data_IF_052313146239
#
_entry.id   IF_052313146239
#
_cell.length_a   1.000
_cell.length_b   1.000
_cell.length_c   1.000
_cell.angle_alpha   90.00
_cell.angle_beta   90.00
_cell.angle_gamma   90.00
#
_symmetry.space_group_name_H-M   'P 1'
#
loop_
_entity.id
_entity.type
_entity.pdbx_description
1 polymer ?
#
# COMPACT_ATOMS: atom_id res chain seq x y z
N UNK A 1 -0.17 13.01 16.09
CA UNK A 1 -1.34 12.65 15.35
C UNK A 1 -1.28 11.34 14.30
N UNK A 2 -1.64 10.42 14.27
CA UNK A 2 -1.51 9.37 13.23
C UNK A 2 -1.88 9.56 11.81
N UNK A 3 -1.46 8.72 10.81
CA UNK A 3 -1.91 8.80 9.42
C UNK A 3 -0.80 7.70 9.36
N UNK A 4 -2.29 7.14 8.51
CA UNK A 4 -1.45 6.19 6.98
C UNK A 4 -2.27 6.14 5.88
N UNK A 5 -0.82 6.39 4.95
CA UNK A 5 -1.04 6.11 3.31
C UNK A 5 -0.66 5.29 2.64
N UNK A 6 -1.42 4.86 1.82
CA UNK A 6 -0.83 3.85 0.44
C UNK A 6 0.05 4.38 -0.25
N UNK A 7 1.34 3.94 0.04
CA UNK A 7 2.13 4.04 -0.97
C UNK A 7 2.86 3.02 -1.94
N UNK A 8 3.30 3.71 -3.20
CA UNK A 8 4.38 2.90 -4.23
C UNK A 8 5.74 3.23 -3.91
N UNK A 9 6.83 2.20 -3.91
CA UNK A 9 8.01 2.40 -4.37
C UNK A 9 8.34 2.75 -6.03
N UNK A 10 9.26 3.91 -5.91
CA UNK A 10 9.35 4.36 -7.13
C UNK A 10 10.91 4.07 -7.48
N UNK A 11 11.59 3.26 -7.48
CA UNK A 11 13.03 3.36 -7.66
C UNK A 11 13.07 2.71 -9.18
N UNK A 12 12.34 2.14 -9.79
CA UNK A 12 12.59 1.10 -11.09
C UNK A 12 11.82 1.82 -12.26
N UNK A 13 11.70 3.30 -11.79
CA UNK A 13 10.96 4.91 -12.61
C UNK A 13 11.64 5.75 -13.40
N UNK A 14 13.10 5.54 -13.01
CA UNK A 14 13.93 7.08 -13.35
C UNK A 14 14.05 6.99 -14.87
N UNK A 15 14.32 6.27 -15.74
CA UNK A 15 14.27 6.57 -17.13
C UNK A 15 12.87 6.32 -18.13
N UNK A 16 12.12 5.94 -17.09
CA UNK A 16 10.50 6.08 -17.72
C UNK A 16 10.08 7.05 -18.46
N UNK A 17 9.86 6.13 -20.27
CA UNK A 17 9.83 7.21 -21.19
C UNK A 17 8.62 6.70 -22.29
N UNK A 18 7.66 5.34 -21.71
CA UNK A 18 6.85 5.61 -22.42
C UNK A 18 5.36 5.64 -22.52
N UNK A 19 5.37 6.30 -21.76
CA UNK A 19 4.07 7.65 -21.47
C UNK A 19 4.56 9.29 -19.81
N UNK A 20 3.56 9.94 -20.11
CA UNK A 20 4.33 11.45 -19.33
C UNK A 20 4.24 10.91 -17.74
N UNK A 21 5.45 10.78 -16.71
CA UNK A 21 5.16 10.29 -15.75
C UNK A 21 6.01 11.57 -14.95
N UNK A 22 5.56 11.91 -13.13
CA UNK A 22 6.54 12.26 -12.53
C UNK A 22 8.34 12.05 -11.93
N UNK A 23 9.37 13.18 -12.13
CA UNK A 23 10.52 12.17 -11.33
C UNK A 23 9.93 12.05 -10.33
N UNK A 24 10.68 10.81 -9.83
CA UNK A 24 10.49 10.27 -8.42
C UNK A 24 10.98 11.13 -7.16
N UNK A 25 9.95 10.93 -6.03
CA UNK A 25 10.30 12.01 -5.13
C UNK A 25 12.41 11.28 -4.50
N UNK A 26 12.78 12.22 -3.68
CA UNK A 26 14.33 11.38 -2.76
C UNK A 26 14.00 10.26 -1.95
N UNK A 27 12.68 10.03 -1.49
CA UNK A 27 11.99 9.30 -0.31
C UNK A 27 11.91 7.63 -1.61
N UNK A 28 12.08 8.28 -2.63
CA UNK A 28 11.64 7.01 -3.55
C UNK A 28 9.87 6.69 -3.03
N UNK A 29 8.90 7.10 -2.57
CA UNK A 29 7.88 6.98 -2.35
C UNK A 29 6.50 7.80 -2.80
N UNK A 30 5.70 7.31 -3.48
CA UNK A 30 4.48 8.51 -4.26
C UNK A 30 3.24 7.66 -3.51
N UNK A 31 2.61 8.73 -3.38
CA UNK A 31 1.60 8.70 -1.69
C UNK A 31 0.48 8.31 -3.15
N UNK A 32 -0.56 7.11 -2.57
CA UNK A 32 -1.51 6.85 -3.62
C UNK A 32 -2.81 7.54 -2.62
N UNK A 33 -3.37 8.58 -3.93
CA UNK A 33 -4.68 9.11 -3.64
C UNK A 33 -5.37 9.84 -4.55
N UNK A 34 -6.82 10.44 -4.72
CA UNK A 34 -7.36 11.11 -5.40
C UNK A 34 -7.26 12.35 -5.30
N UNK A 35 -6.24 13.57 -5.06
CA UNK A 35 -5.18 14.19 -5.90
C UNK A 35 -3.87 14.17 -6.10
N UNK A 36 -3.92 13.31 -6.78
CA UNK A 36 -2.46 12.83 -7.29
C UNK A 36 -2.86 13.71 -8.84
N UNK A 37 -1.44 14.37 -9.41
CA UNK A 37 -1.77 15.02 -10.33
C UNK A 37 -1.23 14.03 -11.55
N UNK A 38 -2.08 14.02 -13.11
CA UNK A 38 -1.66 13.48 -14.27
C UNK A 38 -0.10 12.93 -14.28
N UNK A 39 0.75 13.32 -13.73
CA UNK A 39 2.02 12.89 -14.09
C UNK A 39 2.17 11.91 -12.78
N UNK A 40 1.76 12.15 -11.76
CA UNK A 40 2.19 11.11 -10.61
C UNK A 40 1.20 9.85 -11.03
N UNK A 41 -0.11 9.92 -11.52
CA UNK A 41 -0.52 8.76 -12.08
C UNK A 41 0.16 8.10 -12.98
N UNK A 42 0.44 9.00 -14.05
CA UNK A 42 1.66 8.20 -14.87
C UNK A 42 2.83 7.44 -14.11
N UNK A 43 3.60 8.05 -13.06
CA UNK A 43 4.34 7.51 -12.56
C UNK A 43 3.98 5.76 -11.64
N UNK A 44 2.70 6.11 -11.16
CA UNK A 44 1.91 4.72 -10.08
C UNK A 44 1.93 3.53 -11.48
N UNK A 45 1.64 4.18 -12.73
CA UNK A 45 0.88 3.28 -13.60
C UNK A 45 2.38 2.75 -14.23
N UNK A 46 3.46 3.33 -14.41
CA UNK A 46 4.80 2.68 -14.78
C UNK A 46 5.08 2.11 -13.69
N UNK A 47 5.37 2.09 -12.41
CA UNK A 47 5.38 1.13 -11.18
C UNK A 47 4.50 -0.19 -11.45
N UNK A 48 3.15 -0.04 -11.59
CA UNK A 48 2.58 -1.15 -11.33
C UNK A 48 2.82 -2.02 -12.80
N UNK A 49 3.16 -1.83 -13.86
CA UNK A 49 3.28 -2.13 -15.11
C UNK A 49 4.65 -2.79 -15.67
N UNK A 50 5.78 -2.25 -14.52
CA UNK A 50 7.11 -2.68 -14.48
C UNK A 50 7.42 -3.54 -13.66
N UNK A 51 6.50 -3.88 -12.40
CA UNK A 51 7.09 -5.12 -11.78
C UNK A 51 5.98 -5.96 -12.48
N UNK A 52 5.03 -5.85 -12.57
CA UNK A 52 4.45 -7.12 -13.47
C UNK A 52 4.99 -7.84 -15.06
N UNK A 53 5.91 -7.08 -15.57
CA UNK A 53 6.65 -7.39 -16.75
C UNK A 53 7.73 -8.56 -16.65
N UNK A 54 7.13 -9.86 -17.47
CA UNK A 54 7.70 -10.88 -17.33
C UNK A 54 7.89 -10.37 -18.82
N UNK A 55 9.70 -10.36 -18.80
CA UNK A 55 10.13 -10.20 -20.40
C UNK A 55 11.00 -11.53 -20.88
N UNK A 56 9.56 -12.46 -21.38
CA UNK A 56 10.23 -13.56 -22.31
C UNK A 56 10.31 -13.12 -23.56
N UNK A 57 11.68 -13.07 -23.97
CA UNK A 57 11.89 -12.56 -25.62
C UNK A 57 11.62 -13.15 -26.43
N UNK A 58 9.88 -12.77 -26.39
CA UNK A 58 9.28 -12.36 -27.68
C UNK A 58 8.66 -11.22 -28.00
N UNK A 59 9.15 -10.35 -28.68
CA UNK A 59 8.66 -9.26 -29.72
C UNK A 59 7.23 -9.52 -30.12
N UNK A 60 6.34 -9.32 -29.87
CA UNK A 60 5.15 -8.80 -30.22
C UNK A 60 5.97 -7.68 -31.80
N UNK A 61 5.95 -8.18 -33.23
CA UNK A 61 6.53 -6.77 -33.47
C UNK A 61 5.53 -5.52 -34.18
N UNK A 62 4.59 -5.35 -33.72
CA UNK A 62 3.56 -4.90 -33.88
C UNK A 62 2.48 -3.86 -33.19
N UNK A 63 3.09 -4.26 -31.39
CA UNK A 63 2.34 -3.86 -30.32
C UNK A 63 3.32 -3.10 -29.63
N UNK A 64 2.67 -1.12 -29.37
CA UNK A 64 3.17 -0.45 -29.20
C UNK A 64 3.69 -0.60 -27.64
N UNK A 65 5.05 -0.36 -27.23
CA UNK A 65 5.56 -0.53 -26.09
C UNK A 65 4.72 -0.67 -24.82
N UNK A 66 3.59 0.63 -24.54
CA UNK A 66 3.21 0.86 -23.66
C UNK A 66 1.97 -0.12 -23.57
N UNK A 67 1.72 0.19 -24.43
CA UNK A 67 0.47 -1.06 -24.69
C UNK A 67 0.51 -2.62 -23.99
N UNK A 68 1.91 -2.74 -24.26
CA UNK A 68 2.16 -4.06 -24.48
C UNK A 68 2.67 -4.21 -22.73
N UNK A 69 3.28 -3.70 -21.90
CA UNK A 69 3.60 -3.24 -20.57
C UNK A 69 2.18 -3.80 -19.44
N UNK A 70 0.82 -3.21 -20.43
CA UNK A 70 -0.54 -3.04 -20.12
C UNK A 70 -1.08 -4.25 -19.52
N UNK A 71 -0.98 -4.75 -21.10
CA UNK A 71 -1.50 -6.02 -21.45
C UNK A 71 -0.54 -7.33 -20.45
N UNK A 72 0.80 -7.14 -20.55
CA UNK A 72 1.57 -7.94 -19.33
C UNK A 72 0.77 -8.21 -17.81
N UNK A 73 0.51 -6.24 -17.53
CA UNK A 73 -0.25 -6.73 -16.24
C UNK A 73 -1.78 -6.97 -16.29
N UNK A 74 -2.41 -6.89 -17.26
CA UNK A 74 -3.59 -7.93 -17.52
C UNK A 74 -3.15 -9.20 -17.14
N UNK A 75 -2.15 -9.59 -17.65
CA UNK A 75 -2.17 -11.33 -18.28
C UNK A 75 -1.32 -11.59 -16.65
N UNK A 76 -0.75 -11.11 -15.72
CA UNK A 76 -0.65 -11.36 -14.47
C UNK A 76 -1.94 -12.22 -13.80
N UNK A 77 -1.11 -13.40 -12.93
CA UNK A 77 -2.08 -14.05 -11.65
C UNK A 77 -2.41 -13.28 -10.98
N UNK A 78 -1.63 -12.15 -10.51
CA UNK A 78 -1.99 -10.89 -9.48
C UNK A 78 -0.88 -9.80 -9.96
N UNK A 79 -1.40 -8.19 -9.82
CA UNK A 79 -0.58 -7.12 -10.06
C UNK A 79 0.00 -7.17 -8.74
N UNK A 80 1.32 -7.01 -8.86
CA UNK A 80 2.26 -6.65 -7.76
C UNK A 80 2.47 -5.30 -7.88
N UNK A 81 2.07 -4.35 -6.66
CA UNK A 81 2.35 -2.80 -6.19
C UNK A 81 3.35 -3.05 -5.09
N UNK A 82 4.37 -2.82 -5.80
CA UNK A 82 5.79 -2.72 -4.44
C UNK A 82 5.37 -1.61 -4.03
N UNK A 83 5.41 -1.49 -2.58
CA UNK A 83 5.10 -0.74 -1.51
C UNK A 83 4.58 -1.36 -0.67
N UNK A 84 3.29 -0.51 -0.16
CA UNK A 84 2.61 -1.40 1.65
C UNK A 84 1.34 0.67 1.93
N UNK A 85 1.80 0.49 2.99
CA UNK A 85 1.40 1.19 4.29
C UNK A 85 2.64 1.89 4.92
N UNK A 86 2.41 3.32 4.22
CA UNK A 86 3.37 4.26 5.53
C UNK A 86 2.52 4.63 6.83
N UNK A 87 2.95 3.95 7.63
CA UNK A 87 2.31 4.73 9.23
C UNK A 87 3.64 5.72 9.51
N UNK A 88 2.77 6.78 10.16
CA UNK A 88 3.27 8.08 10.49
C UNK A 88 3.19 8.43 12.15
N UNK A 89 3.65 8.71 12.88
CA UNK A 89 3.14 10.09 13.88
C UNK A 89 3.72 11.25 13.57
N UNK A 90 2.81 11.81 13.24
CA UNK A 90 3.25 13.33 13.22
C UNK A 90 3.78 14.10 14.19
N UNK A 91 3.10 13.90 15.50
CA UNK A 91 3.44 14.49 16.88
C UNK A 91 5.02 14.24 17.47
N UNK A 92 5.55 12.84 16.82
CA UNK A 92 7.19 12.43 16.73
C UNK A 92 7.84 12.46 15.70
N UNK A 93 6.92 12.54 15.00
CA UNK A 93 8.15 12.54 13.69
C UNK A 93 8.53 11.78 12.87
N UNK A 94 7.98 9.83 14.13
CA UNK A 94 8.50 8.74 13.36
C UNK A 94 7.54 8.15 12.31
N UNK A 95 8.42 7.53 11.45
CA UNK A 95 7.67 6.65 9.98
C UNK A 95 8.07 5.57 10.17
N UNK A 96 7.38 4.47 9.63
CA UNK A 96 7.29 3.26 9.30
C UNK A 96 6.99 2.86 7.86
N UNK A 97 7.78 3.12 7.06
CA UNK A 97 7.84 2.57 5.83
C UNK A 97 7.47 1.32 5.40
N UNK A 98 7.12 0.53 4.28
CA UNK A 98 7.17 -0.47 4.46
C UNK A 98 8.34 -0.96 3.98
N UNK A 99 8.67 -2.70 3.47
CA UNK A 99 9.97 -2.95 3.54
C UNK A 99 10.19 -3.61 1.69
N UNK A 100 11.06 -3.92 1.57
CA UNK A 100 11.28 -4.47 -0.02
C UNK A 100 10.45 -5.74 0.10
N UNK A 101 10.27 -6.21 -0.97
CA UNK A 101 9.32 -7.72 -1.65
C UNK A 101 7.61 -7.07 -0.22
N UNK A 102 7.43 -6.25 -0.02
CA UNK A 102 6.21 -6.12 0.11
C UNK A 102 5.32 -5.10 -0.70
N UNK A 103 4.59 -6.10 -0.72
CA UNK A 103 3.44 -5.41 -1.66
C UNK A 103 1.65 -4.29 -1.07
N UNK A 104 1.52 -3.56 -1.68
CA UNK A 104 0.48 -3.02 -1.53
C UNK A 104 -1.01 -3.87 -1.41
N UNK A 105 -0.97 -4.45 -2.22
CA UNK A 105 -2.28 -5.74 -2.24
C UNK A 105 -2.35 -6.62 -1.28
N UNK A 106 -1.41 -6.03 0.05
CA UNK A 106 -1.52 -6.78 1.35
C UNK A 106 -1.99 -5.76 2.49
N UNK A 107 -2.05 -4.52 2.11
CA UNK A 107 -2.82 -3.56 2.86
C UNK A 107 -3.77 -3.87 3.75
N UNK A 108 -4.73 -4.91 3.89
CA UNK A 108 -5.81 -4.87 4.54
C UNK A 108 -5.36 -5.87 5.73
N UNK A 109 -4.09 -6.97 6.04
CA UNK A 109 -3.63 -7.67 6.65
C UNK A 109 -3.19 -6.39 7.82
N UNK A 110 -3.26 -5.36 7.64
CA UNK A 110 -3.18 -4.19 9.00
C UNK A 110 -4.45 -4.76 9.95
N UNK A 111 -5.55 -5.26 9.61
CA UNK A 111 -6.73 -5.80 10.48
C UNK A 111 -6.35 -6.69 11.28
N UNK A 112 -5.41 -7.55 10.86
CA UNK A 112 -4.91 -8.77 11.62
C UNK A 112 -4.73 -8.20 13.41
N UNK A 113 -3.89 -7.35 13.10
CA UNK A 113 -3.58 -6.27 14.48
C UNK A 113 -4.60 -6.34 15.35
N UNK A 114 -5.66 -6.36 15.33
CA UNK A 114 -7.21 -6.03 15.81
C UNK A 114 -6.90 -7.43 16.50
N UNK A 115 -7.12 -8.71 15.62
CA UNK A 115 -6.54 -10.09 16.51
C UNK A 115 -5.72 -10.38 17.05
N UNK A 116 -4.60 -9.83 17.27
CA UNK A 116 -3.50 -9.97 17.82
C UNK A 116 -2.46 -10.57 16.89
N UNK A 117 -2.69 -10.63 15.39
CA UNK A 117 -2.14 -11.03 14.47
C UNK A 117 -0.79 -10.71 14.21
N UNK A 118 0.04 -10.75 13.70
CA UNK A 118 1.43 -10.21 13.47
C UNK A 118 1.48 -9.88 11.49
N UNK A 119 1.73 -8.14 11.22
CA UNK A 119 1.55 -8.05 9.98
C UNK A 119 3.25 -8.25 9.32
N UNK A 120 3.18 -8.43 8.23
CA UNK A 120 4.94 -8.50 7.54
C UNK A 120 4.84 -6.93 7.21
N UNK A 121 5.96 -6.85 7.28
CA UNK A 121 6.04 -5.39 6.76
C UNK A 121 7.22 -5.50 5.69
N UNK A 122 7.68 -6.30 4.82
CA UNK A 122 8.47 -6.56 3.89
C UNK A 122 9.90 -7.04 4.65
N UNK A 123 10.79 -7.07 3.57
CA UNK A 123 12.40 -7.70 4.28
C UNK A 123 13.04 -6.47 4.00
N UNK A 124 14.05 -6.36 5.27
CA UNK A 124 14.77 -4.92 5.30
C UNK A 124 14.62 -4.10 6.34
N UNK A 125 12.96 -3.90 6.83
CA UNK A 125 12.43 -3.38 7.71
C UNK A 125 13.01 -4.28 8.91
N UNK A 126 13.76 -3.60 9.81
CA UNK A 126 14.11 -4.18 11.23
C UNK A 126 12.65 -3.76 12.15
N UNK A 127 11.58 -3.47 10.97
CA UNK A 127 10.08 -3.03 12.16
C UNK A 127 9.78 -4.26 12.72
N UNK A 128 9.33 -4.05 14.40
CA UNK A 128 8.66 -4.89 15.63
C UNK A 128 7.38 -4.43 15.87
N UNK A 129 6.25 -5.58 15.91
CA UNK A 129 5.48 -5.42 16.68
C UNK A 129 5.31 -5.78 17.97
N UNK A 130 4.69 -4.95 18.66
CA UNK A 130 4.62 -5.28 20.02
C UNK A 130 2.75 -5.04 20.51
N UNK A 131 1.89 -6.05 20.64
CA UNK A 131 1.03 -5.86 21.03
C UNK A 131 0.84 -5.46 22.87
N UNK A 132 0.46 -4.26 23.61
CA UNK A 132 0.08 -4.51 24.56
C UNK A 132 -1.54 -3.84 25.12
N UNK A 133 -1.90 -4.78 25.31
CA UNK A 133 -3.57 -4.75 25.30
C UNK A 133 -4.23 -4.02 24.40
N UNK A 134 -4.75 -3.04 24.32
CA UNK A 134 -5.51 -2.12 23.50
C UNK A 134 -4.83 -1.59 22.56
N UNK A 135 -3.50 -1.33 22.59
CA UNK A 135 -2.42 -0.50 21.67
C UNK A 135 -1.69 -1.54 21.38
N UNK A 136 -1.19 -1.36 20.13
CA UNK A 136 -0.16 -1.51 18.87
C UNK A 136 1.57 -0.62 19.06
N UNK A 137 2.14 -1.14 19.16
CA UNK A 137 3.56 0.02 19.26
C UNK A 137 4.50 -0.90 17.89
N UNK A 138 4.64 -0.04 17.26
CA UNK A 138 5.42 -0.60 16.23
C UNK A 138 6.76 0.35 15.75
N UNK A 139 7.73 -0.41 15.89
CA UNK A 139 8.98 -0.03 16.12
C UNK A 139 10.07 0.09 14.89
N UNK A 140 10.60 1.39 13.97
CA UNK A 140 11.04 1.29 13.06
C UNK A 140 12.84 0.82 13.18
N UNK A 141 12.65 0.12 14.06
CA UNK A 141 14.01 -0.61 14.16
C UNK A 141 13.90 -1.52 15.05
N UNK A 142 14.88 -2.85 15.06
CA UNK A 142 14.85 -3.78 15.84
C UNK A 142 15.97 -3.75 17.15
N UNK A 143 17.24 -3.13 16.40
CA UNK A 143 18.79 -3.46 16.71
C UNK A 143 18.85 -1.81 17.18
N UNK A 144 19.40 -1.58 18.78
CA UNK A 144 18.54 -1.36 19.61
C UNK A 144 17.47 -0.49 19.30
N UNK A 145 16.44 -0.83 20.71
CA UNK A 145 15.59 0.01 20.67
C UNK A 145 16.39 1.63 21.16
N UNK A 146 16.37 2.09 19.89
CA UNK A 146 17.14 3.68 20.62
C UNK A 146 15.84 4.73 19.72
N UNK A 147 15.30 4.29 19.00
CA UNK A 147 14.10 4.98 18.64
C UNK A 147 12.46 5.34 19.23
N UNK A 148 11.75 5.92 18.62
CA UNK A 148 10.44 6.21 19.83
C UNK A 148 9.52 5.16 18.58
N UNK A 149 9.04 4.30 19.21
CA UNK A 149 7.82 3.45 18.46
C UNK A 149 6.94 4.43 18.27
N UNK A 150 6.05 4.14 16.92
CA UNK A 150 4.53 4.90 16.58
C UNK A 150 3.55 3.63 17.58
N UNK A 151 2.92 4.69 18.59
CA UNK A 151 1.82 4.24 19.63
C UNK A 151 0.59 4.04 18.55
N UNK A 152 0.28 2.70 18.39
CA UNK A 152 -1.51 2.57 17.61
C UNK A 152 -2.13 2.28 18.40
N UNK A 153 -3.40 3.10 19.20
CA UNK A 153 -4.49 2.36 19.41
C UNK A 153 -5.36 1.61 18.37
N UNK A 154 -5.66 0.05 18.97
CA UNK A 154 -6.39 -0.47 18.02
C UNK A 154 -8.08 -0.16 17.70
N UNK A 155 -8.24 0.79 18.49
CA UNK A 155 -9.42 1.15 18.20
C UNK A 155 -9.49 2.39 16.77
N UNK A 156 -8.34 3.16 16.74
CA UNK A 156 -7.80 4.09 15.56
C UNK A 156 -8.13 3.47 14.22
N UNK A 157 -7.65 2.04 14.56
CA UNK A 157 -7.29 1.22 13.01
C UNK A 157 -8.05 1.28 11.90
N UNK A 158 -9.36 0.96 12.36
CA UNK A 158 -9.88 0.70 11.25
C UNK A 158 -10.56 2.32 10.58
N UNK A 159 -10.32 3.44 11.37
CA UNK A 159 -11.04 4.49 10.44
C UNK A 159 -9.35 5.01 9.76
N UNK A 160 -8.33 4.68 10.49
CA UNK A 160 -7.41 5.19 9.72
C UNK A 160 -6.88 4.20 8.70
N UNK A 161 -7.40 2.85 8.45
CA UNK A 161 -7.50 1.77 7.25
C UNK A 161 -8.85 2.68 6.29
N UNK A 162 -9.65 2.49 6.67
CA UNK A 162 -10.87 3.54 5.66
C UNK A 162 -10.13 4.70 5.46
N UNK A 163 -9.59 5.64 6.10
CA UNK A 163 -8.78 6.77 5.08
C UNK A 163 -8.28 6.08 3.89
N UNK A 164 -6.98 5.25 4.40
CA UNK A 164 -6.34 4.62 3.60
C UNK A 164 -7.22 4.10 2.25
N UNK A 165 -8.52 3.14 2.11
CA UNK A 165 -9.25 2.92 1.57
C UNK A 165 -10.45 3.93 0.65
N UNK A 166 -10.24 4.91 1.31
CA UNK A 166 -10.92 6.48 0.23
C UNK A 166 -9.78 6.95 -0.60
N UNK A 167 -8.36 6.79 -0.38
CA UNK A 167 -7.74 7.28 -1.25
C UNK A 167 -7.13 6.25 -2.21
N UNK A 168 -7.30 5.62 -1.71
CA UNK A 168 -7.24 3.58 -2.79
C UNK A 168 -8.10 4.20 -4.05
N UNK A 169 -9.35 4.24 -3.86
CA UNK A 169 -10.52 4.16 -4.60
C UNK A 169 -10.36 5.51 -5.22
N UNK A 170 -9.85 6.86 -4.96
CA UNK A 170 -9.56 8.41 -5.27
C UNK A 170 -8.67 7.70 -6.79
N UNK A 171 -7.28 7.55 -5.91
CA UNK A 171 -6.42 6.94 -7.29
C UNK A 171 -6.82 5.94 -8.18
N UNK A 172 -7.80 4.59 -8.12
CA UNK A 172 -8.43 4.22 -9.02
C UNK A 172 -9.17 4.91 -9.97
N UNK A 173 -10.05 5.88 -9.40
CA UNK A 173 -10.58 6.50 -10.27
C UNK A 173 -9.54 7.28 -11.10
N UNK A 174 -8.81 7.97 -10.49
CA UNK A 174 -7.57 9.11 -11.75
C UNK A 174 -6.89 8.07 -12.64
N UNK A 175 -6.48 6.49 -11.84
CA UNK A 175 -6.05 5.46 -13.01
C UNK A 175 -7.20 5.26 -14.04
N UNK A 176 -8.21 5.69 -13.69
CA UNK A 176 -9.35 5.18 -14.73
C UNK A 176 -9.47 6.08 -16.01
N UNK A 177 -8.80 7.40 -15.64
CA UNK A 177 -9.21 8.60 -16.38
C UNK A 177 -7.59 8.42 -17.42
N UNK A 178 -6.70 8.40 -16.65
CA UNK A 178 -5.05 7.79 -17.26
C UNK A 178 -5.23 6.84 -18.45
N UNK A 179 -6.16 5.71 -17.93
CA UNK A 179 -6.68 4.76 -19.00
C UNK A 179 -7.10 4.80 -19.90
N UNK A 180 -8.07 5.57 -19.55
CA UNK A 180 -9.18 5.50 -20.57
C UNK A 180 -8.07 6.85 -22.21
N UNK A 181 -7.47 7.34 -21.33
CA UNK A 181 -6.37 8.16 -22.35
C UNK A 181 -5.08 7.27 -23.22
N UNK A 182 -4.81 6.85 -22.61
CA UNK A 182 -3.29 5.79 -22.55
C UNK A 182 -4.36 4.94 -23.86
N UNK A 183 -4.68 3.69 -23.15
CA UNK A 183 -5.09 2.17 -23.52
C UNK A 183 -6.71 2.34 -23.18
N UNK A 184 -7.48 3.33 -24.25
CA UNK A 184 -8.93 3.12 -24.03
C UNK A 184 -9.54 1.93 -24.26
N UNK A 185 -9.24 0.99 -25.06
CA UNK A 185 -9.60 -0.33 -25.47
C UNK A 185 -9.25 -1.41 -24.30
N UNK A 186 -8.50 -0.83 -23.45
CA UNK A 186 -7.87 -2.04 -22.14
C UNK A 186 -8.26 -1.37 -20.91
N UNK A 187 -8.86 -0.29 -20.83
CA UNK A 187 -8.62 0.50 -19.52
C UNK A 187 -10.19 -0.36 -18.54
N UNK A 188 -11.27 -0.34 -19.32
CA UNK A 188 -12.36 -1.52 -18.43
C UNK A 188 -11.95 -2.68 -17.61
N UNK A 189 -11.09 -3.28 -18.35
CA UNK A 189 -10.00 -4.74 -17.83
C UNK A 189 -9.19 -4.29 -17.20
N UNK A 190 -8.32 -3.55 -16.97
CA UNK A 190 -7.04 -2.69 -16.30
C UNK A 190 -7.79 -1.92 -14.67
N UNK A 191 -8.98 -1.55 -15.14
CA UNK A 191 -9.58 -0.97 -13.61
C UNK A 191 -10.20 -1.81 -13.06
N UNK A 192 -10.51 -2.75 -13.60
CA UNK A 192 -11.04 -4.10 -12.88
C UNK A 192 -10.04 -4.96 -12.41
N UNK A 193 -9.04 -5.25 -13.15
CA UNK A 193 -7.82 -5.89 -12.58
C UNK A 193 -7.15 -4.91 -11.24
N UNK A 194 -6.82 -3.72 -11.11
CA UNK A 194 -6.15 -3.12 -10.09
C UNK A 194 -7.56 -3.11 -9.11
N UNK A 195 -8.72 -2.91 -9.35
CA UNK A 195 -9.85 -3.20 -8.22
C UNK A 195 -10.08 -4.30 -7.50
N UNK A 196 -9.32 -5.33 -8.07
CA UNK A 196 -9.79 -6.62 -8.08
C UNK A 196 -8.09 -7.20 -6.72
N UNK A 197 -6.82 -6.86 -7.53
CA UNK A 197 -5.96 -7.63 -7.00
C UNK A 197 -4.79 -6.60 -6.12
N UNK A 198 -5.55 -5.45 -5.83
CA UNK A 198 -5.04 -4.47 -4.74
C UNK A 198 -5.90 -4.13 -3.56
N UNK A 199 -7.27 -5.57 -3.83
CA UNK A 199 -8.34 -5.39 -3.03
C UNK A 199 -9.29 -4.04 -2.35
N UNK A 200 -9.09 -3.34 -3.43
CA UNK A 200 -9.83 -1.76 -3.42
C UNK A 200 -11.11 -2.34 -3.19
N UNK A 201 -12.29 -2.54 -4.16
CA UNK A 201 -13.35 -3.10 -4.59
C UNK A 201 -14.45 -3.18 -3.48
N UNK A 202 -14.12 -4.16 -2.42
CA UNK A 202 -15.04 -4.79 -1.27
C UNK A 202 -15.16 -3.61 -0.40
N UNK A 203 -15.89 -3.20 0.17
CA UNK A 203 -15.88 -2.33 1.36
C UNK A 203 -15.02 -3.24 2.68
N UNK A 204 -14.35 -2.03 3.82
CA UNK A 204 -13.92 -2.53 4.71
C UNK A 204 -15.11 -3.15 6.29
N UNK A 205 -14.91 -4.60 5.91
CA UNK A 205 -15.71 -4.63 7.17
C UNK A 205 -15.44 -3.98 8.53
N UNK A 206 -15.78 -3.36 9.09
CA UNK A 206 -16.28 -2.85 10.93
C UNK A 206 -16.53 -4.04 11.16
N UNK A 207 -15.00 -3.94 12.22
CA UNK A 207 -15.09 -5.10 13.30
C UNK A 207 -16.18 -4.62 14.18
N UNK A 208 -17.00 -5.80 14.38
CA UNK A 208 -18.44 -5.35 15.58
C UNK A 208 -17.24 -5.04 16.65
N UNK A 209 -17.95 -4.11 17.76
CA UNK A 209 -17.21 -3.64 19.10
C UNK A 209 -17.07 -5.00 19.81
N UNK A 210 -17.87 -6.01 19.65
CA UNK A 210 -18.12 -7.46 20.60
C UNK A 210 -16.72 -8.30 20.34
N UNK A 211 -15.87 -8.20 18.75
CA UNK A 211 -14.72 -8.82 18.54
C UNK A 211 -13.44 -7.79 18.81
N UNK A 212 -13.10 -7.21 19.58
CA UNK A 212 -12.43 -6.17 20.56
C UNK A 212 -11.66 -7.32 21.61
N UNK A 213 -10.66 -7.21 21.56
CA UNK A 213 -10.02 -8.09 23.20
C UNK A 213 -10.38 -7.20 24.46
N UNK A 214 -11.50 -7.98 24.95
CA UNK A 214 -11.56 -7.55 26.52
C UNK A 214 -10.49 -6.94 27.10
N UNK A 215 -10.12 -6.01 27.51
CA UNK A 215 -9.00 -5.73 28.64
C UNK A 215 -8.78 -6.96 29.59
N UNK A 216 -8.10 -7.87 30.03
CA UNK A 216 -7.87 -8.54 30.94
C UNK A 216 -7.77 -8.12 32.04
N UNK A 217 -9.05 -7.80 32.80
CA UNK A 217 -9.28 -7.51 34.39
C UNK A 217 -7.93 -8.02 35.39
N UNK A 218 -7.33 -7.37 35.56
CA UNK A 218 -6.19 -7.67 36.26
C UNK A 218 -6.74 -7.09 37.50
N UNK A 219 -7.64 -8.41 38.81
CA UNK A 219 -8.06 -7.97 39.87
C UNK A 219 -6.80 -7.67 40.49
N UNK A 220 -6.25 -6.69 41.66
CA UNK A 220 -5.04 -7.16 42.89
C UNK A 220 -5.92 -8.32 43.64
N UNK A 221 -5.58 -9.70 43.23
CA UNK A 221 -5.34 -10.46 44.62
C UNK A 221 -4.83 -10.19 45.60
N UNK A 222 -5.90 -9.84 46.89
CA UNK A 222 -5.79 -9.60 48.18
C UNK A 222 -4.75 -10.66 48.42
N UNK A 223 -3.30 -10.95 49.24
CA UNK A 223 -3.29 -11.92 50.27
C UNK A 223 -2.18 -11.07 51.09
#
# INVERSE_FOLDING_TARGET
MLIMDAVVETYDVEDFTLWPAAAPNPDHLLFLSGQMSPLEVGTAMAVLTGCNHDDPDGEAPDTEPGIRRIQNLLNADLAIAPGGILLQDTATGVAIAPGCCFGLESWRDWLGLMHGEEVWLGHGTAAHIEHRGALVRVWPDTDPPTKTPVELPLADLPDLLHTVHDKLHGFLALAGQWAFRYAPALAPALIAKLSEDLDIGPPLKHPRIRDLPQAADSSPGDC
#
